data_IF_646887706542
#
_entry.id   IF_646887706542
#
_cell.length_a   1.000
_cell.length_b   1.000
_cell.length_c   1.000
_cell.angle_alpha   90.00
_cell.angle_beta   90.00
_cell.angle_gamma   90.00
#
_symmetry.space_group_name_H-M   'P 1'
#
loop_
_entity.id
_entity.type
_entity.pdbx_description
1 polymer ?
#
# COMPACT_ATOMS: atom_id res chain seq x y z
N UNK A 1 4.03 -29.04 25.91
CA UNK A 1 5.23 -28.21 25.94
C UNK A 1 4.59 -26.93 25.54
N UNK A 2 4.34 -25.40 26.59
CA UNK A 2 3.80 -24.69 25.84
C UNK A 2 3.74 -23.40 25.06
N UNK A 3 2.61 -23.62 24.05
CA UNK A 3 3.10 -22.51 22.94
C UNK A 3 2.95 -20.67 23.09
N UNK A 4 3.50 -20.37 24.20
CA UNK A 4 3.82 -19.22 24.64
C UNK A 4 4.49 -17.81 23.56
N UNK A 5 5.55 -18.81 23.13
CA UNK A 5 6.12 -17.88 22.26
C UNK A 5 5.43 -18.01 20.51
N UNK A 6 4.47 -19.52 20.00
CA UNK A 6 3.76 -19.38 18.79
C UNK A 6 2.91 -18.61 19.36
N UNK A 7 1.82 -18.31 19.61
CA UNK A 7 0.68 -17.63 20.15
C UNK A 7 0.94 -16.27 19.80
N UNK A 8 1.65 -15.47 20.18
CA UNK A 8 2.39 -14.21 19.83
C UNK A 8 2.78 -13.96 18.48
N UNK A 9 2.98 -14.75 17.64
CA UNK A 9 3.52 -14.33 16.47
C UNK A 9 2.96 -15.14 15.55
N UNK A 10 1.39 -15.36 15.34
CA UNK A 10 0.09 -15.53 14.38
C UNK A 10 -0.24 -14.56 14.21
N UNK A 11 -0.76 -13.56 15.57
CA UNK A 11 -1.48 -12.55 15.81
C UNK A 11 -0.54 -11.24 15.61
N UNK A 12 1.02 -11.27 15.85
CA UNK A 12 1.81 -10.36 14.86
C UNK A 12 1.68 -10.66 13.36
N UNK A 13 1.77 -11.77 13.05
CA UNK A 13 1.79 -11.90 11.20
C UNK A 13 0.49 -11.27 11.03
N UNK A 14 -0.33 -11.34 11.44
CA UNK A 14 -2.06 -10.92 11.27
C UNK A 14 -1.89 -9.64 10.74
N UNK A 15 -1.69 -8.47 11.81
CA UNK A 15 -0.95 -7.53 12.24
C UNK A 15 -0.34 -6.92 11.01
N UNK A 16 0.55 -7.37 11.31
CA UNK A 16 1.39 -6.89 10.40
C UNK A 16 1.36 -6.81 8.30
N UNK A 17 0.27 -8.04 8.32
CA UNK A 17 -0.32 -8.17 6.60
C UNK A 17 -1.68 -7.24 7.00
N UNK A 18 -2.27 -7.64 7.82
CA UNK A 18 -3.92 -7.15 7.83
C UNK A 18 -3.64 -5.24 8.25
N UNK A 19 -2.63 -5.34 8.70
CA UNK A 19 -2.70 -3.63 8.80
C UNK A 19 -1.45 -2.98 8.31
N UNK A 20 -0.28 -3.42 8.82
CA UNK A 20 0.73 -2.57 8.72
C UNK A 20 1.08 -2.10 7.29
N UNK A 21 1.17 -3.40 6.39
CA UNK A 21 1.65 -3.57 5.29
C UNK A 21 0.75 -2.55 4.48
N UNK A 22 -0.72 -2.90 4.37
CA UNK A 22 -1.66 -2.37 3.55
C UNK A 22 -2.17 -1.14 4.50
N UNK A 23 -1.64 -0.24 4.94
CA UNK A 23 -1.48 1.15 5.49
C UNK A 23 -0.12 1.62 4.69
N UNK A 24 0.76 1.27 4.65
CA UNK A 24 2.21 1.54 3.77
C UNK A 24 1.54 1.14 2.50
N UNK A 25 0.96 0.72 1.40
CA UNK A 25 0.36 0.36 0.46
C UNK A 25 -0.27 1.64 0.56
N UNK A 26 -1.52 1.87 0.97
CA UNK A 26 -2.32 3.12 1.15
C UNK A 26 -1.39 4.26 0.84
N UNK A 27 -0.49 4.84 1.95
CA UNK A 27 0.47 6.01 1.48
C UNK A 27 1.28 6.05 0.29
N UNK A 28 1.43 4.55 -0.39
CA UNK A 28 1.89 4.61 -1.54
C UNK A 28 0.62 5.02 -2.67
N UNK A 29 -0.13 4.63 -2.24
CA UNK A 29 -1.46 5.14 -3.00
C UNK A 29 -1.53 6.34 -3.15
N UNK A 30 -1.58 6.94 -1.74
CA UNK A 30 -1.66 8.82 -2.05
C UNK A 30 -0.40 9.36 -2.94
N UNK A 31 1.16 8.80 -2.74
CA UNK A 31 2.02 9.21 -3.06
C UNK A 31 1.72 9.54 -4.90
N UNK A 32 1.28 7.83 -5.48
CA UNK A 32 1.08 7.66 -6.99
C UNK A 32 -0.36 8.94 -7.22
N UNK A 33 -0.93 9.51 -6.25
CA UNK A 33 -2.01 10.24 -7.11
C UNK A 33 -1.57 11.78 -6.89
N UNK A 34 -0.63 11.83 -6.07
CA UNK A 34 -0.16 13.05 -5.60
C UNK A 34 1.00 13.56 -7.11
N UNK A 35 1.72 12.86 -7.22
CA UNK A 35 3.01 12.62 -8.42
C UNK A 35 2.13 13.14 -10.08
N UNK A 36 1.26 11.96 -9.69
CA UNK A 36 -0.12 12.49 -11.31
C UNK A 36 -0.73 13.81 -11.16
N UNK A 37 -1.27 14.07 -10.14
CA UNK A 37 -1.65 15.57 -10.04
C UNK A 37 -0.74 16.86 -10.49
N UNK A 38 0.27 16.30 -9.96
CA UNK A 38 1.49 17.53 -10.04
C UNK A 38 2.17 17.21 -11.46
N UNK A 39 2.11 16.18 -12.51
CA UNK A 39 2.40 16.10 -13.86
C UNK A 39 2.38 17.24 -14.47
N UNK A 40 0.99 17.64 -14.20
CA UNK A 40 0.39 18.55 -15.22
C UNK A 40 0.38 19.90 -15.70
N UNK A 41 1.24 20.27 -14.27
CA UNK A 41 1.38 21.72 -13.81
C UNK A 41 3.05 21.88 -13.78
N UNK A 42 3.72 20.68 -13.72
CA UNK A 42 5.16 20.01 -14.19
C UNK A 42 5.38 20.16 -15.87
N UNK A 43 4.95 20.06 -16.67
CA UNK A 43 4.77 19.48 -17.77
C UNK A 43 4.20 21.26 -18.56
N UNK A 44 3.20 21.42 -18.18
CA UNK A 44 2.79 23.12 -18.29
C UNK A 44 4.25 24.25 -18.23
N UNK A 45 4.89 23.93 -16.91
CA UNK A 45 5.89 24.71 -16.72
C UNK A 45 7.11 24.46 -17.77
N UNK A 46 7.39 23.52 -18.35
CA UNK A 46 8.51 23.10 -19.25
C UNK A 46 7.78 23.38 -20.90
N UNK A 47 6.65 23.46 -21.02
CA UNK A 47 6.16 23.68 -22.31
C UNK A 47 6.41 26.02 -22.39
N UNK A 48 6.59 26.30 -21.56
CA UNK A 48 6.36 27.65 -21.27
C UNK A 48 7.99 28.02 -21.40
N UNK A 49 9.13 27.18 -21.58
CA UNK A 49 10.61 27.88 -21.89
C UNK A 49 11.13 26.95 -23.05
N UNK A 50 11.73 28.09 -23.53
CA UNK A 50 12.20 27.78 -24.95
C UNK A 50 13.51 26.90 -25.00
N UNK A 51 14.11 25.97 -25.81
CA UNK A 51 15.22 25.31 -25.92
C UNK A 51 15.58 24.17 -24.60
N UNK A 52 14.48 24.07 -24.06
CA UNK A 52 14.26 22.68 -22.67
C UNK A 52 13.65 21.02 -23.33
N UNK A 53 13.49 21.42 -24.24
CA UNK A 53 12.50 20.07 -25.02
C UNK A 53 13.36 18.65 -24.31
N UNK A 54 14.90 18.43 -24.98
CA UNK A 54 14.97 17.65 -24.51
C UNK A 54 15.30 16.96 -22.85
N UNK A 55 15.16 18.24 -21.69
CA UNK A 55 15.55 18.03 -20.47
C UNK A 55 14.13 17.69 -20.26
N UNK A 56 12.84 18.42 -20.86
CA UNK A 56 11.13 17.96 -20.55
C UNK A 56 10.92 16.22 -21.01
N UNK A 57 11.42 15.81 -22.01
CA UNK A 57 11.47 14.60 -22.12
C UNK A 57 12.17 13.76 -21.22
N UNK A 58 13.50 13.64 -20.78
CA UNK A 58 14.07 13.21 -19.75
C UNK A 58 13.38 13.31 -18.43
N UNK A 59 12.84 14.39 -17.81
CA UNK A 59 11.73 14.70 -16.45
C UNK A 59 10.61 13.71 -16.82
N UNK A 60 9.99 13.78 -17.77
CA UNK A 60 8.80 12.84 -18.05
C UNK A 60 9.04 11.17 -17.86
N UNK A 61 10.11 11.12 -18.55
CA UNK A 61 10.63 9.64 -18.83
C UNK A 61 10.80 9.02 -17.28
N UNK A 62 11.89 9.87 -16.39
CA UNK A 62 12.17 10.22 -15.09
C UNK A 62 10.95 9.75 -14.13
N UNK A 63 9.86 10.69 -14.06
CA UNK A 63 8.98 10.94 -13.54
C UNK A 63 7.70 9.56 -13.90
N UNK A 64 7.93 9.22 -15.23
CA UNK A 64 6.70 8.12 -15.45
C UNK A 64 7.49 6.74 -14.78
N UNK A 65 8.67 6.19 -14.93
CA UNK A 65 9.76 5.61 -14.12
C UNK A 65 9.31 5.63 -13.04
N UNK A 66 9.46 6.40 -12.28
CA UNK A 66 8.85 6.26 -10.51
C UNK A 66 7.23 6.29 -10.32
N UNK A 67 6.25 6.23 -10.94
CA UNK A 67 5.58 6.30 -11.11
C UNK A 67 4.97 4.64 -11.30
N UNK A 68 5.49 4.06 -12.03
CA UNK A 68 4.90 2.97 -12.11
C UNK A 68 5.60 1.78 -12.08
N UNK A 69 7.60 1.80 -12.18
CA UNK A 69 7.85 0.94 -11.68
C UNK A 69 8.17 1.09 -10.28
N UNK A 70 8.37 2.10 -9.61
CA UNK A 70 8.90 2.26 -8.07
C UNK A 70 7.31 2.21 -7.15
N UNK A 71 6.17 3.40 -7.92
CA UNK A 71 5.47 3.32 -6.38
C UNK A 71 4.07 2.61 -6.68
N UNK A 72 3.59 2.10 -7.99
CA UNK A 72 2.93 1.40 -8.47
C UNK A 72 3.75 -0.40 -7.75
N UNK A 73 4.56 -0.44 -8.15
CA UNK A 73 4.81 -1.76 -7.93
C UNK A 73 5.36 -1.90 -6.50
N UNK A 74 5.78 -1.09 -5.78
CA UNK A 74 5.59 -0.95 -4.05
C UNK A 74 4.08 -1.05 -3.69
N UNK A 75 3.12 -0.68 -3.85
CA UNK A 75 2.01 -0.20 -3.39
C UNK A 75 1.50 -1.89 -3.64
N UNK A 76 1.65 -2.62 -4.96
CA UNK A 76 1.09 -3.96 -5.06
C UNK A 76 2.07 -5.16 -4.68
N UNK A 77 3.58 -4.76 -4.39
CA UNK A 77 4.35 -5.47 -3.43
C UNK A 77 3.90 -5.80 -2.02
N UNK A 78 3.45 -4.37 -1.57
CA UNK A 78 3.03 -4.58 -0.22
C UNK A 78 1.52 -5.14 0.32
N UNK A 79 0.91 -5.11 -0.96
CA UNK A 79 -0.23 -5.64 -0.75
C UNK A 79 -0.10 -7.04 -0.91
N UNK A 80 0.49 -7.65 -1.69
CA UNK A 80 0.63 -8.99 -1.91
C UNK A 80 1.55 -10.00 -0.69
N UNK A 81 2.66 -9.10 -0.29
CA UNK A 81 3.02 -9.49 1.02
C UNK A 81 2.24 -9.72 2.12
N UNK A 82 0.91 -8.69 2.44
CA UNK A 82 0.28 -8.41 3.36
C UNK A 82 -0.77 -9.35 3.47
N UNK A 83 -1.68 -9.76 1.97
CA UNK A 83 -2.30 -11.10 2.10
C UNK A 83 -1.24 -12.17 2.47
N UNK A 84 -0.41 -12.36 1.79
CA UNK A 84 0.70 -13.51 2.20
C UNK A 84 0.84 -14.31 3.74
N UNK A 85 1.15 -12.78 4.28
CA UNK A 85 0.92 -12.63 6.04
C UNK A 85 0.08 -13.14 6.76
N UNK A 86 -1.19 -12.95 5.88
CA UNK A 86 -2.21 -12.90 6.77
C UNK A 86 -2.95 -14.01 6.42
N UNK A 87 -3.00 -15.14 5.26
CA UNK A 87 -3.15 -16.56 4.83
C UNK A 87 -2.29 -17.00 6.40
N UNK A 88 -0.64 -16.83 5.96
CA UNK A 88 0.29 -17.63 6.82
C UNK A 88 -0.62 -17.96 8.29
N UNK A 89 -0.84 -16.05 8.60
CA UNK A 89 -1.58 -16.55 10.00
C UNK A 89 -2.56 -17.56 10.23
N UNK A 90 -3.24 -17.20 9.37
CA UNK A 90 -4.84 -17.94 10.01
C UNK A 90 -4.19 -19.46 9.01
N UNK A 91 -3.48 -19.85 8.53
CA UNK A 91 -3.04 -21.39 8.30
C UNK A 91 -2.39 -21.66 9.40
N UNK A 92 -1.48 -21.16 10.61
CA UNK A 92 -0.98 -21.41 11.65
C UNK A 92 -2.16 -21.58 12.92
N UNK A 93 -2.83 -20.43 13.04
CA UNK A 93 -4.20 -20.70 14.31
C UNK A 93 -4.68 -22.15 13.61
N UNK A 94 -5.05 -21.99 12.21
CA UNK A 94 -5.80 -23.21 12.26
C UNK A 94 -4.99 -24.55 12.86
N UNK A 95 -4.00 -24.74 12.35
CA UNK A 95 -3.10 -25.80 12.92
C UNK A 95 -3.14 -26.43 13.93
N UNK A 96 -2.98 -25.23 14.88
CA UNK A 96 -3.12 -25.35 16.38
C UNK A 96 -4.00 -25.03 16.95
N UNK A 97 -4.53 -26.02 17.40
CA UNK A 97 -6.20 -26.52 17.85
C UNK A 97 -6.39 -25.29 18.92
N UNK A 98 -6.72 -24.52 18.92
CA UNK A 98 -7.30 -23.44 20.35
C UNK A 98 -7.12 -21.80 19.88
N UNK A 99 -5.78 -21.89 18.38
CA UNK A 99 -5.29 -20.43 18.60
C UNK A 99 -6.64 -19.62 17.47
N UNK A 100 -6.87 -20.23 16.46
CA UNK A 100 -8.17 -19.66 15.83
C UNK A 100 -9.41 -18.88 16.67
N UNK A 101 -9.95 -19.57 17.19
CA UNK A 101 -10.78 -18.03 18.31
C UNK A 101 -10.14 -17.13 18.37
N UNK A 102 -9.03 -17.19 19.46
CA UNK A 102 -8.27 -15.83 19.70
C UNK A 102 -7.92 -15.27 18.30
N UNK A 103 -7.33 -15.69 17.68
CA UNK A 103 -7.10 -14.59 16.21
C UNK A 103 -8.21 -14.01 15.89
N UNK A 104 -9.65 -14.94 15.40
CA UNK A 104 -10.50 -14.16 15.27
C UNK A 104 -11.23 -12.93 16.34
N UNK A 105 -10.80 -13.52 17.46
CA UNK A 105 -11.38 -11.93 18.54
C UNK A 105 -10.42 -11.29 18.34
N UNK A 106 -9.14 -11.64 18.38
CA UNK A 106 -8.24 -10.43 18.12
C UNK A 106 -8.46 -9.36 16.85
N UNK A 107 -9.02 -10.18 15.84
CA UNK A 107 -9.00 -9.34 14.38
C UNK A 107 -10.82 -8.40 14.80
N UNK A 108 -11.45 -8.89 15.38
CA UNK A 108 -12.66 -8.27 15.75
C UNK A 108 -11.91 -7.00 16.80
N UNK A 109 -11.26 -7.20 17.66
CA UNK A 109 -10.81 -6.22 18.60
C UNK A 109 -9.91 -5.11 17.31
N UNK A 110 -9.75 -5.56 16.40
CA UNK A 110 -8.57 -4.23 15.38
C UNK A 110 -9.39 -3.53 14.88
N UNK A 111 -10.57 -4.48 14.39
CA UNK A 111 -11.10 -3.75 13.28
C UNK A 111 -12.50 -2.56 14.49
N UNK A 112 -12.34 -3.01 15.43
CA UNK A 112 -13.42 -2.32 16.22
C UNK A 112 -12.15 -1.12 16.68
N UNK A 113 -10.47 -1.06 16.97
CA UNK A 113 -10.06 -0.25 18.23
C UNK A 113 -10.36 1.50 17.40
N UNK A 114 -10.44 2.29 18.66
CA UNK A 114 -10.85 3.13 19.08
C UNK A 114 -10.25 3.99 17.72
N UNK A 115 -8.70 4.15 17.78
CA UNK A 115 -7.59 4.45 17.16
C UNK A 115 -7.41 3.99 15.45
N UNK A 116 -7.72 4.75 14.73
CA UNK A 116 -7.87 4.39 13.25
C UNK A 116 -6.86 4.38 12.68
N UNK A 117 -5.84 4.38 12.68
CA UNK A 117 -3.90 3.79 12.56
C UNK A 117 -3.90 2.30 12.99
N UNK A 118 -5.17 1.82 13.83
CA UNK A 118 -4.50 0.22 14.13
C UNK A 118 -5.36 -0.61 13.41
N UNK A 119 -6.24 -0.36 12.79
CA UNK A 119 -7.38 -1.16 12.26
C UNK A 119 -7.12 -1.27 10.89
N UNK A 120 -7.53 -2.43 10.58
CA UNK A 120 -7.51 -2.89 8.45
C UNK A 120 -7.86 -1.44 7.77
N UNK A 121 -7.41 -0.99 6.90
CA UNK A 121 -7.92 -0.25 6.27
C UNK A 121 -8.92 -0.79 5.22
N UNK A 122 -9.52 0.36 5.59
CA UNK A 122 -11.40 -0.31 4.65
C UNK A 122 -10.65 -0.06 3.36
N UNK A 123 -10.18 0.13 2.50
CA UNK A 123 -9.78 0.58 1.50
C UNK A 123 -8.12 1.00 1.24
N UNK A 124 -7.01 0.43 0.71
CA UNK A 124 -6.36 0.46 -0.21
C UNK A 124 -6.06 1.04 -0.97
N UNK A 125 -5.80 2.73 -1.05
CA UNK A 125 -5.58 3.49 -2.50
C UNK A 125 -4.63 3.03 -3.45
N UNK A 126 -5.59 2.97 -4.69
CA UNK A 126 -4.96 2.35 -6.12
C UNK A 126 -3.83 3.58 -6.46
N UNK A 127 -2.57 3.74 -6.56
CA UNK A 127 -1.78 4.33 -7.11
C UNK A 127 -2.03 5.16 -8.53
N UNK A 128 -2.71 6.46 -9.42
CA UNK A 128 -2.31 6.28 -10.54
C UNK A 128 -1.18 5.66 -10.89
N UNK A 129 -1.40 5.47 -12.39
CA UNK A 129 -0.41 4.92 -13.38
C UNK A 129 0.27 6.34 -14.31
N UNK A 130 0.90 5.99 -15.17
CA UNK A 130 1.65 7.09 -15.79
C UNK A 130 0.53 7.25 -16.74
N UNK A 131 -0.07 6.03 -17.64
CA UNK A 131 -0.95 6.28 -18.78
C UNK A 131 -2.40 6.61 -18.18
N UNK A 132 -2.83 6.87 -16.94
CA UNK A 132 -4.19 7.47 -16.21
C UNK A 132 -4.54 8.88 -16.57
N UNK A 133 -5.43 9.42 -17.41
CA UNK A 133 -6.03 10.44 -17.70
C UNK A 133 -5.71 11.87 -16.56
N UNK A 134 -5.25 13.05 -16.61
CA UNK A 134 -4.22 13.89 -15.72
C UNK A 134 -5.87 14.37 -14.89
N UNK A 135 -5.77 14.83 -13.97
CA UNK A 135 -7.29 15.30 -13.47
C UNK A 135 -7.75 16.46 -13.37
N UNK A 136 -7.19 17.07 -14.55
CA UNK A 136 -7.57 18.49 -14.88
C UNK A 136 -7.75 18.90 -15.92
N UNK A 137 -8.29 17.94 -17.02
CA UNK A 137 -8.69 18.16 -18.77
C UNK A 137 -10.07 18.54 -18.94
N UNK A 138 -10.48 19.52 -18.01
CA UNK A 138 -11.79 20.38 -18.29
C UNK A 138 -11.69 21.78 -18.54
#
# INVERSE_FOLDING_TARGET
MTDERFQVDEIRLWQMGGVTLPQAAHCFGLAGNWLHTTSAYQDTAFSGMDGLGDLKNAWIAYRNLIQDEVVWQTNQNLIAAGTALTELAEHIAETDTGNGELLDSVKEDLANDPVVGNRPPVEVTEPATSDDPPPWTD
#
